data_IF_193255637095
#
_entry.id   IF_193255637095
#
_cell.length_a   1.000
_cell.length_b   1.000
_cell.length_c   1.000
_cell.angle_alpha   90.00
_cell.angle_beta   90.00
_cell.angle_gamma   90.00
#
_symmetry.space_group_name_H-M   'P 1'
#
loop_
_entity.id
_entity.type
_entity.pdbx_description
1 polymer ?
#
# COMPACT_ATOMS: atom_id res chain seq x y z
N UNK A 1 28.49 -0.95 13.76
CA UNK A 1 27.98 0.13 14.37
C UNK A 1 27.53 -0.42 15.63
N UNK A 2 27.42 0.48 16.60
CA UNK A 2 27.05 0.46 18.62
C UNK A 2 25.71 1.58 18.15
N UNK A 3 25.12 1.15 19.37
CA UNK A 3 23.77 1.92 19.66
C UNK A 3 24.05 3.27 19.46
N UNK A 4 25.19 3.70 19.97
CA UNK A 4 25.15 5.33 20.34
C UNK A 4 25.33 5.49 18.54
N UNK A 5 26.07 5.30 18.21
CA UNK A 5 26.63 5.86 16.65
C UNK A 5 25.46 5.61 15.69
N UNK A 6 24.67 4.40 15.81
CA UNK A 6 23.45 4.59 15.39
C UNK A 6 22.19 5.58 15.36
N UNK A 7 22.18 6.04 16.73
CA UNK A 7 21.25 6.90 17.10
C UNK A 7 22.19 8.29 16.74
N UNK A 8 22.98 9.05 16.73
CA UNK A 8 23.54 9.94 16.34
C UNK A 8 24.10 9.88 14.73
N UNK A 9 23.74 8.65 14.03
CA UNK A 9 23.92 8.75 12.43
C UNK A 9 22.69 8.84 11.48
N UNK A 10 21.80 8.03 12.05
CA UNK A 10 20.62 6.97 11.39
C UNK A 10 19.17 7.95 12.21
N UNK A 11 19.67 7.25 13.39
CA UNK A 11 18.72 8.12 14.58
C UNK A 11 17.78 9.66 14.18
N UNK A 12 18.86 10.35 13.99
CA UNK A 12 18.92 11.54 13.71
C UNK A 12 17.97 12.15 12.57
N UNK A 13 18.05 11.43 11.47
CA UNK A 13 17.92 11.64 10.39
C UNK A 13 16.39 11.07 10.63
N UNK A 14 15.87 10.21 11.02
CA UNK A 14 14.65 10.18 11.66
C UNK A 14 13.96 10.83 12.61
N UNK A 15 14.01 11.81 13.95
CA UNK A 15 14.03 12.50 14.52
C UNK A 15 13.73 13.96 13.45
N UNK A 16 14.35 14.20 12.62
CA UNK A 16 14.54 15.45 11.91
C UNK A 16 12.82 15.43 10.37
N UNK A 17 13.00 14.43 10.30
CA UNK A 17 11.84 13.83 9.27
C UNK A 17 10.33 13.81 9.68
N UNK A 18 10.34 12.87 10.50
CA UNK A 18 9.13 12.52 11.60
C UNK A 18 8.83 13.04 12.80
N UNK A 19 9.85 14.12 13.60
CA UNK A 19 9.66 14.43 14.73
C UNK A 19 9.81 13.10 15.97
N UNK A 20 10.59 12.06 15.35
CA UNK A 20 10.60 10.70 17.02
C UNK A 20 10.82 9.68 15.69
N UNK A 21 11.47 9.09 16.47
CA UNK A 21 12.17 7.98 16.16
C UNK A 21 10.85 6.57 15.96
N UNK A 22 9.80 6.81 16.90
CA UNK A 22 9.00 5.65 17.11
C UNK A 22 8.15 6.52 15.50
N UNK A 23 7.71 7.40 15.20
CA UNK A 23 7.18 8.22 14.21
C UNK A 23 7.31 7.65 12.57
N UNK A 24 8.98 7.55 12.79
CA UNK A 24 9.61 7.08 11.96
C UNK A 24 9.36 5.61 11.17
N UNK A 25 9.55 5.15 12.44
CA UNK A 25 9.18 3.45 11.95
C UNK A 25 7.71 3.34 12.12
N UNK A 26 7.21 4.44 12.59
CA UNK A 26 5.53 4.03 12.34
C UNK A 26 5.11 3.95 10.68
N UNK A 27 5.84 5.06 10.04
CA UNK A 27 5.92 5.53 8.53
C UNK A 27 6.83 4.02 7.96
N UNK A 28 7.74 3.73 8.25
CA UNK A 28 8.38 2.65 7.77
C UNK A 28 6.94 1.19 7.88
N UNK A 29 6.53 1.27 9.10
CA UNK A 29 5.35 0.17 8.99
C UNK A 29 4.59 0.45 7.82
N UNK A 30 4.19 1.41 7.32
CA UNK A 30 3.31 2.07 6.35
C UNK A 30 3.56 2.13 4.62
N UNK A 31 4.57 2.91 4.93
CA UNK A 31 5.11 3.14 3.38
C UNK A 31 6.36 1.99 3.18
N UNK A 32 6.94 1.08 3.83
CA UNK A 32 7.77 0.14 3.93
C UNK A 32 9.34 1.17 3.31
N UNK A 33 10.08 0.32 3.13
CA UNK A 33 11.39 0.76 3.19
C UNK A 33 11.73 2.79 2.28
N UNK A 34 10.89 2.74 1.50
CA UNK A 34 11.01 4.59 1.30
C UNK A 34 10.59 5.43 1.80
N UNK A 35 9.88 5.38 3.07
CA UNK A 35 9.51 6.38 3.77
C UNK A 35 11.60 6.09 4.87
N UNK A 36 11.99 5.15 4.87
CA UNK A 36 13.42 5.55 5.91
C UNK A 36 14.59 6.16 4.96
N UNK A 37 14.59 5.47 3.51
CA UNK A 37 15.53 5.90 2.50
C UNK A 37 15.29 7.35 2.09
N UNK A 38 14.03 8.07 1.88
CA UNK A 38 13.52 9.35 1.85
C UNK A 38 13.97 10.11 2.86
N UNK A 39 14.16 9.66 4.26
CA UNK A 39 14.79 10.30 5.55
C UNK A 39 15.90 10.16 5.23
N UNK A 40 17.07 9.46 3.83
CA UNK A 40 18.40 9.32 3.97
C UNK A 40 18.96 8.70 4.75
N UNK A 41 18.03 7.51 5.40
CA UNK A 41 18.52 6.36 6.35
C UNK A 41 19.22 5.58 4.96
N UNK A 42 20.27 5.08 5.75
CA UNK A 42 21.21 3.86 4.76
C UNK A 42 20.41 2.85 4.44
N UNK A 43 20.21 1.85 2.76
CA UNK A 43 19.21 1.31 2.46
C UNK A 43 19.51 -0.04 3.10
N UNK A 44 20.49 -0.47 3.32
CA UNK A 44 20.38 -2.23 4.22
C UNK A 44 19.68 -1.82 5.15
N UNK A 45 20.34 -0.63 6.23
CA UNK A 45 18.92 -0.43 7.09
C UNK A 45 18.00 -0.24 7.30
N UNK A 46 17.82 0.61 6.13
CA UNK A 46 16.13 0.84 6.09
C UNK A 46 15.13 -0.38 5.81
N UNK A 47 16.02 -1.02 4.91
CA UNK A 47 15.52 -2.52 4.40
C UNK A 47 15.36 -3.46 5.98
N UNK A 48 15.88 -3.40 6.72
CA UNK A 48 15.93 -4.21 8.20
C UNK A 48 15.04 -3.53 8.54
N UNK A 49 14.96 -2.29 9.29
CA UNK A 49 13.91 -1.39 10.26
C UNK A 49 12.53 -1.63 9.37
N UNK A 50 12.56 -1.07 8.36
CA UNK A 50 11.01 -1.03 7.81
C UNK A 50 10.47 -2.85 7.55
N UNK A 51 11.24 -4.04 7.78
CA UNK A 51 11.04 -5.30 7.84
C UNK A 51 10.63 -5.50 9.43
N UNK A 52 11.53 -5.16 10.33
CA UNK A 52 11.06 -4.77 11.75
C UNK A 52 9.77 -4.14 12.09
N UNK A 53 9.69 -3.15 11.98
CA UNK A 53 8.50 -2.14 11.76
C UNK A 53 7.38 -2.96 11.52
N UNK A 54 7.25 -3.15 10.29
CA UNK A 54 5.84 -4.08 9.78
C UNK A 54 5.81 -5.27 10.87
N UNK A 55 6.62 -6.08 11.36
CA UNK A 55 6.59 -7.49 12.21
C UNK A 55 6.31 -6.69 13.40
N UNK A 56 6.38 -5.63 13.90
CA UNK A 56 6.43 -5.15 15.70
C UNK A 56 5.50 -4.06 15.46
N UNK A 57 5.16 -3.04 14.53
CA UNK A 57 4.65 -2.08 14.97
C UNK A 57 3.36 -1.98 14.12
N UNK A 58 1.72 -2.77 15.09
CA UNK A 58 0.96 -2.51 14.48
C UNK A 58 0.15 -1.26 14.64
N UNK A 59 -0.13 -0.87 13.49
CA UNK A 59 -1.33 0.38 13.13
C UNK A 59 -2.49 0.02 13.39
N UNK A 60 -3.21 1.16 14.33
CA UNK A 60 -4.47 0.51 14.68
C UNK A 60 -5.26 1.13 13.64
N UNK A 61 -5.72 0.00 12.22
CA UNK A 61 -6.45 0.71 11.30
C UNK A 61 -7.44 0.18 11.05
N UNK A 62 -8.50 0.49 10.24
CA UNK A 62 -9.51 -0.53 10.46
C UNK A 62 -9.56 -1.04 8.82
N UNK A 63 -10.19 -2.36 8.61
CA UNK A 63 -10.33 -2.73 6.67
C UNK A 63 -11.52 -2.50 6.22
N UNK A 64 -11.66 -1.92 5.02
CA UNK A 64 -12.98 -2.47 4.36
C UNK A 64 -12.21 -2.98 3.22
N UNK A 65 -13.38 -4.65 2.88
CA UNK A 65 -13.32 -5.40 1.74
C UNK A 65 -13.98 -5.22 0.28
N UNK A 66 -14.02 -6.03 -0.82
CA UNK A 66 -14.29 -6.28 -1.90
C UNK A 66 -13.92 -7.55 -2.41
N UNK A 67 -14.82 -7.37 -3.40
CA UNK A 67 -14.15 -8.42 -4.89
C UNK A 67 -14.19 -7.76 -5.80
N UNK A 68 -13.23 -7.70 -6.95
CA UNK A 68 -13.16 -7.83 -8.22
C UNK A 68 -13.62 -9.14 -9.41
N UNK A 69 -14.51 -8.81 -9.91
CA UNK A 69 -14.42 -10.28 -10.83
C UNK A 69 -13.85 -9.10 -12.75
N UNK A 70 -12.80 -10.00 -12.70
CA UNK A 70 -11.66 -8.98 -13.87
C UNK A 70 -11.35 -10.23 -15.15
N UNK A 71 -11.92 -9.93 -16.10
CA UNK A 71 -11.55 -10.51 -17.17
C UNK A 71 -10.79 -9.58 -18.27
N UNK A 72 -9.84 -10.09 -19.54
CA UNK A 72 -9.75 -9.41 -20.51
C UNK A 72 -9.28 -10.34 -21.32
N UNK A 73 -9.83 -9.81 -23.02
CA UNK A 73 -9.62 -11.22 -23.73
C UNK A 73 -8.53 -10.87 -25.01
N UNK A 74 -7.41 -9.47 -24.28
CA UNK A 74 -6.58 -9.48 -25.06
C UNK A 74 -5.66 -10.49 -24.97
N UNK A 75 -4.24 -10.39 -25.61
CA UNK A 75 -3.45 -11.17 -25.69
C UNK A 75 -2.35 -11.10 -24.75
N UNK A 76 -2.51 -10.20 -23.89
CA UNK A 76 -1.49 -9.78 -22.97
C UNK A 76 -2.71 -9.82 -21.51
N UNK A 77 -3.89 -9.95 -21.05
CA UNK A 77 -5.04 -10.10 -20.36
C UNK A 77 -4.37 -10.54 -19.13
N UNK A 78 -3.43 -11.21 -18.71
CA UNK A 78 -3.03 -11.19 -17.05
C UNK A 78 -2.42 -9.74 -16.34
N UNK A 79 -1.30 -8.92 -18.03
CA UNK A 79 -0.89 -8.36 -18.07
C UNK A 79 -1.40 -6.35 -17.57
N UNK A 80 -2.35 -6.97 -18.14
CA UNK A 80 -3.77 -5.54 -18.48
C UNK A 80 -4.31 -5.80 -17.23
N UNK A 81 -4.79 -6.88 -16.35
CA UNK A 81 -5.28 -6.48 -14.59
C UNK A 81 -4.23 -7.00 -14.01
N UNK A 82 -2.83 -6.93 -14.06
CA UNK A 82 -2.12 -6.24 -12.95
C UNK A 82 -1.33 -4.88 -13.17
N UNK A 83 -1.52 -4.32 -14.52
CA UNK A 83 -1.52 -2.62 -14.31
C UNK A 83 -2.60 -2.25 -13.69
N UNK A 84 -4.04 -2.61 -14.29
CA UNK A 84 -4.90 -2.10 -12.90
C UNK A 84 -5.10 -2.05 -12.27
N UNK A 85 -4.71 -2.82 -11.11
CA UNK A 85 -4.48 -3.31 -9.81
C UNK A 85 -3.71 -2.67 -9.25
N UNK A 86 -2.00 -2.41 -9.91
CA UNK A 86 -0.65 -2.02 -9.74
C UNK A 86 -1.04 -0.34 -9.52
N UNK A 87 -1.74 -0.12 -10.65
CA UNK A 87 -1.83 1.63 -10.55
C UNK A 87 -2.81 2.29 -9.58
N UNK A 88 -3.82 0.91 -8.96
CA UNK A 88 -4.97 1.48 -8.22
C UNK A 88 -3.85 1.25 -6.16
N UNK A 89 -3.06 0.95 -6.53
CA UNK A 89 -2.28 0.98 -5.25
C UNK A 89 -1.80 2.36 -4.98
N UNK A 90 -1.08 3.17 -6.37
CA UNK A 90 -1.10 4.85 -5.81
C UNK A 90 -2.60 5.52 -5.81
N UNK A 91 -3.66 5.42 -5.91
CA UNK A 91 -4.76 5.76 -5.59
C UNK A 91 -5.36 5.77 -4.46
N UNK A 92 -4.84 4.55 -3.24
CA UNK A 92 -4.90 3.95 -2.33
C UNK A 92 -4.17 4.68 -1.69
N UNK A 93 -3.19 5.40 -1.68
CA UNK A 93 -1.95 5.83 -1.24
C UNK A 93 -2.25 7.43 -0.90
N UNK A 94 -2.95 7.88 -2.21
CA UNK A 94 -3.33 9.46 -2.65
C UNK A 94 -4.15 9.50 -1.32
N UNK A 95 -5.08 8.73 -1.13
CA UNK A 95 -6.49 9.02 -0.24
C UNK A 95 -6.09 8.12 1.18
N UNK A 96 -4.65 8.40 1.87
CA UNK A 96 -4.43 8.16 3.17
C UNK A 96 -5.09 6.08 3.74
N UNK A 97 -4.86 5.66 2.38
CA UNK A 97 -4.94 4.10 2.68
C UNK A 97 -4.04 3.08 2.43
N UNK A 98 -3.79 1.98 2.58
CA UNK A 98 -2.98 0.95 2.16
C UNK A 98 -3.87 -0.31 1.49
N UNK A 99 -3.77 -0.77 0.41
CA UNK A 99 -4.40 -1.97 -0.56
C UNK A 99 -3.40 -2.86 -0.35
N UNK A 100 -3.89 -4.30 -0.12
CA UNK A 100 -3.90 -5.35 0.00
C UNK A 100 -4.94 -6.06 -1.21
N UNK A 101 -3.98 -6.61 -2.65
CA UNK A 101 -5.12 -7.64 -3.57
C UNK A 101 -4.71 -9.02 -3.71
N UNK A 102 -5.22 -10.02 -3.30
CA UNK A 102 -5.19 -11.45 -3.15
C UNK A 102 -6.15 -11.75 -4.56
N UNK A 103 -5.25 -12.45 -5.41
CA UNK A 103 -6.07 -13.66 -6.04
C UNK A 103 -7.29 -14.61 -5.52
N UNK A 104 -8.17 -15.10 -5.69
CA UNK A 104 -9.16 -15.86 -5.37
C UNK A 104 -9.48 -16.97 -6.67
N UNK A 105 -8.76 -17.01 -7.00
CA UNK A 105 -8.71 -17.44 -8.31
C UNK A 105 -9.50 -16.92 -9.43
N UNK A 106 -9.18 -16.78 -10.75
CA UNK A 106 -9.92 -16.43 -12.15
C UNK A 106 -11.17 -16.13 -12.45
N UNK A 107 -11.84 -15.76 -11.89
CA UNK A 107 -11.64 -14.18 -12.39
C UNK A 107 -11.81 -13.12 -11.12
N UNK A 108 -11.89 -14.13 -9.89
CA UNK A 108 -11.96 -12.82 -8.55
C UNK A 108 -11.17 -12.93 -7.96
N UNK A 109 -10.37 -11.63 -7.36
CA UNK A 109 -9.62 -10.78 -7.17
C UNK A 109 -10.47 -10.22 -5.64
N UNK A 110 -9.78 -10.71 -4.38
CA UNK A 110 -10.29 -9.82 -3.08
C UNK A 110 -8.76 -8.69 -3.00
N UNK A 111 -9.70 -7.85 -2.77
CA UNK A 111 -9.25 -5.95 -2.58
C UNK A 111 -9.43 -5.84 -0.99
N UNK A 112 -8.10 -5.76 -0.65
CA UNK A 112 -8.47 -4.79 1.21
C UNK A 112 -8.16 -3.73 1.48
N UNK A 113 -8.83 -2.76 1.73
CA UNK A 113 -8.22 -1.52 2.22
C UNK A 113 -7.95 -1.22 3.57
N UNK A 114 -6.95 -0.88 3.99
CA UNK A 114 -6.68 -0.29 5.63
C UNK A 114 -6.64 0.94 5.73
N UNK A 115 -7.20 1.81 6.59
CA UNK A 115 -6.77 2.74 6.79
C UNK A 115 -7.03 3.62 8.24
N UNK A 116 -7.14 4.28 8.93
CA UNK A 116 -6.58 5.04 10.18
C UNK A 116 -8.44 4.78 10.85
N UNK A 117 -9.46 5.09 9.90
CA UNK A 117 -10.56 4.90 10.04
C UNK A 117 -11.84 4.62 8.90
N UNK A 118 -12.74 4.40 9.26
CA UNK A 118 -13.53 3.82 8.45
C UNK A 118 -13.92 4.87 7.22
N UNK A 119 -14.39 5.93 7.55
CA UNK A 119 -14.83 7.05 6.45
C UNK A 119 -13.32 7.03 5.90
N UNK A 120 -12.38 7.31 6.04
CA UNK A 120 -11.08 7.41 5.39
C UNK A 120 -11.09 6.01 4.03
N UNK A 121 -11.21 5.17 4.66
CA UNK A 121 -11.41 3.61 4.35
C UNK A 121 -12.78 3.51 3.18
N UNK A 122 -13.67 3.78 3.58
CA UNK A 122 -14.23 3.37 2.71
C UNK A 122 -14.37 4.88 0.73
N UNK A 123 -13.55 6.03 1.44
CA UNK A 123 -13.17 7.13 0.39
C UNK A 123 -12.70 6.48 -0.45
N UNK A 124 -11.62 5.79 0.06
CA UNK A 124 -10.22 5.05 -0.82
C UNK A 124 -10.98 4.43 -1.98
N UNK A 125 -12.00 3.16 -1.15
CA UNK A 125 -12.51 2.32 -1.67
C UNK A 125 -13.17 2.37 -2.97
N UNK A 126 -14.10 3.54 -2.66
CA UNK A 126 -14.35 3.81 -3.90
C UNK A 126 -13.77 4.55 -4.81
N UNK A 127 -12.66 5.40 -4.49
CA UNK A 127 -11.60 5.96 -5.40
C UNK A 127 -11.10 4.85 -6.65
N UNK A 128 -10.50 4.41 -5.68
CA UNK A 128 -9.84 3.14 -6.31
C UNK A 128 -10.79 1.90 -7.30
N UNK A 129 -12.42 1.94 -6.88
CA UNK A 129 -13.13 0.84 -7.95
C UNK A 129 -13.68 1.86 -9.02
N UNK A 130 -13.54 3.27 -8.41
CA UNK A 130 -14.22 4.26 -9.71
C UNK A 130 -13.28 4.06 -10.53
N UNK A 131 -11.53 4.28 -10.31
CA UNK A 131 -10.43 4.19 -10.96
C UNK A 131 -10.11 2.79 -11.72
N UNK A 132 -10.01 1.75 -10.86
CA UNK A 132 -9.87 0.73 -11.85
C UNK A 132 -10.99 0.35 -13.14
N UNK A 133 -12.34 0.48 -12.63
CA UNK A 133 -13.39 0.59 -13.61
C UNK A 133 -13.08 1.65 -15.03
N UNK A 134 -12.33 3.22 -15.04
CA UNK A 134 -12.31 3.90 -15.89
C UNK A 134 -10.97 2.79 -16.44
N UNK A 135 -9.88 2.44 -16.28
CA UNK A 135 -8.70 1.90 -16.69
C UNK A 135 -9.27 0.54 -17.76
N UNK A 136 -10.55 0.03 -17.29
CA UNK A 136 -11.35 -1.49 -17.81
C UNK A 136 -11.65 -0.40 -18.91
N UNK A 137 -12.09 0.47 -19.08
CA UNK A 137 -13.17 0.92 -20.16
C UNK A 137 -12.93 1.08 -21.66
N UNK A 138 -11.23 1.25 -21.67
CA UNK A 138 -10.36 0.65 -22.60
C UNK A 138 -9.71 -0.29 -23.12
N UNK A 139 -9.97 -1.32 -22.34
CA UNK A 139 -9.27 -2.73 -22.14
C UNK A 139 -10.86 -3.37 -23.28
N UNK A 140 -10.38 -4.17 -23.95
CA UNK A 140 -11.38 -5.33 -24.26
C UNK A 140 -11.69 -6.61 -23.60
N UNK A 141 -12.53 -6.56 -22.81
CA UNK A 141 -12.50 -7.38 -21.16
C UNK A 141 -13.98 -6.65 -20.24
N UNK A 142 -14.16 -7.55 -19.65
CA UNK A 142 -15.22 -6.88 -18.15
C UNK A 142 -14.54 -6.98 -16.85
N UNK A 143 -14.83 -5.80 -16.03
CA UNK A 143 -14.79 -5.82 -14.65
C UNK A 143 -16.17 -5.49 -14.00
N UNK A 144 -16.46 -6.31 -12.88
CA UNK A 144 -17.22 -5.70 -12.00
C UNK A 144 -16.74 -6.32 -10.27
N UNK A 145 -17.52 -5.16 -9.55
CA UNK A 145 -16.99 -4.97 -8.16
C UNK A 145 -18.16 -5.34 -7.50
N UNK A 146 -17.92 -6.05 -6.43
CA UNK A 146 -18.96 -6.68 -5.18
C UNK A 146 -18.04 -5.89 -3.90
N UNK A 147 -18.92 -5.41 -3.04
CA UNK A 147 -18.64 -5.53 -1.97
C UNK A 147 -19.24 -6.10 -1.02
N UNK A 148 -18.43 -6.31 0.07
CA UNK A 148 -18.70 -7.53 1.45
C UNK A 148 -19.29 -6.85 2.45
#
# INVERSE_FOLDING_TARGET
>A
MDVEQLYESEGVKLVEEYGGLYEGLEAASKRGVQALTDAGVEEQLAEFLAELAKDKIVIKGVTVSGVFEASSLTSSGVEDIKHAFVSAEDVAEENDATISITSLGSPKYRIELEAEDYKKAEIALDKVVEYTKQVWEELDGNISFQRE
#
